data_IF_222080585049
#
_entry.id   IF_222080585049
#
_cell.length_a   1.000
_cell.length_b   1.000
_cell.length_c   1.000
_cell.angle_alpha   90.00
_cell.angle_beta   90.00
_cell.angle_gamma   90.00
#
_symmetry.space_group_name_H-M   'P 1'
#
loop_
_entity.id
_entity.type
_entity.pdbx_description
1 polymer ?
#
# COMPACT_ATOMS: atom_id res chain seq x y z
N UNK A 1 11.59 -57.15 -46.67
CA UNK A 1 11.97 -56.92 -45.29
C UNK A 1 11.95 -55.35 -44.95
N UNK A 2 11.49 -54.60 -44.10
CA UNK A 2 11.59 -54.87 -42.69
C UNK A 2 12.99 -54.13 -42.20
N UNK A 3 12.69 -52.64 -41.82
CA UNK A 3 12.13 -52.19 -40.27
C UNK A 3 13.14 -52.12 -39.44
N UNK A 4 13.76 -51.38 -38.62
CA UNK A 4 14.16 -51.11 -37.44
C UNK A 4 15.11 -49.41 -37.21
N UNK A 5 14.29 -48.29 -36.46
CA UNK A 5 13.73 -47.69 -35.46
C UNK A 5 14.66 -48.32 -34.50
N UNK A 6 14.76 -47.50 -33.24
CA UNK A 6 15.34 -47.21 -32.41
C UNK A 6 16.89 -46.73 -32.38
N UNK A 7 17.20 -45.50 -31.22
CA UNK A 7 16.56 -45.29 -29.81
C UNK A 7 17.16 -43.71 -30.01
N UNK A 8 16.49 -42.50 -29.72
CA UNK A 8 16.95 -41.39 -29.18
C UNK A 8 17.14 -41.98 -26.76
N UNK A 9 18.74 -41.26 -26.83
CA UNK A 9 18.32 -41.47 -24.87
C UNK A 9 17.71 -40.54 -24.67
N UNK A 10 16.79 -40.87 -23.86
CA UNK A 10 16.55 -39.76 -22.81
C UNK A 10 17.51 -38.92 -21.90
N UNK A 11 17.18 -37.91 -21.61
CA UNK A 11 17.42 -36.77 -20.73
C UNK A 11 16.61 -35.85 -20.33
N UNK A 12 15.66 -36.42 -19.30
CA UNK A 12 14.57 -35.69 -18.26
C UNK A 12 14.95 -34.82 -17.49
N UNK A 13 15.03 -33.33 -17.58
CA UNK A 13 14.84 -33.04 -16.11
C UNK A 13 14.11 -31.37 -16.33
N UNK A 14 13.03 -31.46 -15.95
CA UNK A 14 11.90 -30.67 -15.12
C UNK A 14 11.87 -29.23 -15.91
N UNK A 15 11.11 -29.36 -16.99
CA UNK A 15 10.48 -27.49 -17.26
C UNK A 15 9.04 -27.87 -16.44
N UNK A 16 9.39 -26.59 -15.59
CA UNK A 16 8.03 -27.06 -14.63
C UNK A 16 6.77 -26.19 -15.37
N UNK A 17 5.84 -26.32 -15.63
CA UNK A 17 4.90 -25.61 -16.58
C UNK A 17 4.12 -24.49 -15.97
N UNK A 18 4.36 -23.15 -16.75
CA UNK A 18 4.02 -22.07 -16.52
C UNK A 18 2.27 -22.29 -16.93
N UNK A 19 1.29 -22.41 -15.77
CA UNK A 19 0.31 -22.27 -16.38
C UNK A 19 -0.49 -20.68 -15.88
N UNK A 20 -0.49 -19.94 -16.86
CA UNK A 20 -1.13 -18.86 -16.64
C UNK A 20 -2.59 -19.17 -16.25
N UNK A 21 -3.02 -19.17 -15.19
CA UNK A 21 -4.13 -18.94 -14.98
C UNK A 21 -4.13 -17.11 -14.66
N UNK A 22 -4.93 -16.87 -15.62
CA UNK A 22 -5.23 -15.38 -15.85
C UNK A 22 -6.44 -15.47 -15.20
N UNK A 23 -6.89 -15.02 -13.92
CA UNK A 23 -7.79 -14.85 -13.71
C UNK A 23 -8.74 -13.23 -13.38
N UNK A 24 -9.53 -13.03 -14.94
CA UNK A 24 -9.77 -11.92 -15.08
C UNK A 24 -11.02 -11.76 -13.46
N UNK A 25 -10.34 -10.63 -12.45
CA UNK A 25 -11.29 -10.32 -11.72
C UNK A 25 -11.94 -9.64 -12.50
N UNK A 26 -13.50 -9.57 -12.86
CA UNK A 26 -14.32 -8.52 -13.68
C UNK A 26 -14.41 -7.73 -12.50
N UNK A 27 -13.27 -6.66 -12.26
CA UNK A 27 -14.07 -5.47 -11.51
C UNK A 27 -15.19 -4.86 -11.76
N UNK A 28 -16.45 -5.08 -11.44
CA UNK A 28 -17.72 -4.60 -11.50
C UNK A 28 -17.97 -3.43 -11.03
N UNK A 29 -17.85 -2.59 -12.33
CA UNK A 29 -17.75 -0.89 -12.23
C UNK A 29 -19.34 -0.91 -11.69
N UNK A 30 -19.04 -0.50 -9.87
CA UNK A 30 -19.61 -0.57 -9.01
C UNK A 30 -19.90 1.12 -9.24
N UNK A 31 -20.47 1.99 -9.21
CA UNK A 31 -20.75 2.92 -9.76
C UNK A 31 -20.28 3.87 -8.20
N UNK A 32 -19.57 3.87 -8.49
CA UNK A 32 -18.45 4.71 -7.01
C UNK A 32 -19.17 6.49 -7.12
N UNK A 33 -19.78 6.88 -6.26
CA UNK A 33 -20.33 8.08 -5.75
C UNK A 33 -18.56 8.98 -5.42
N UNK A 34 -18.97 9.55 -6.20
CA UNK A 34 -17.75 11.21 -5.75
C UNK A 34 -17.50 11.45 -4.70
N UNK A 35 -16.32 11.08 -3.92
CA UNK A 35 -15.97 11.55 -2.27
C UNK A 35 -16.61 12.42 -1.95
N UNK A 36 -17.17 12.33 -0.75
CA UNK A 36 -17.90 13.37 0.17
C UNK A 36 -17.03 14.32 0.48
N UNK A 37 -17.27 15.89 0.03
CA UNK A 37 -16.14 16.73 1.26
C UNK A 37 -16.49 17.11 2.20
N UNK A 38 -17.78 16.26 2.66
CA UNK A 38 -17.73 16.37 4.27
C UNK A 38 -17.16 15.14 5.07
N UNK A 39 -15.95 14.84 5.79
CA UNK A 39 -15.58 13.38 6.69
C UNK A 39 -16.06 13.25 7.42
N UNK A 40 -16.74 11.63 7.19
CA UNK A 40 -17.40 11.39 8.11
C UNK A 40 -17.51 10.65 9.42
N UNK A 41 -17.99 11.14 10.67
CA UNK A 41 -17.75 11.11 11.77
C UNK A 41 -17.18 9.34 12.49
N UNK A 42 -16.18 8.87 13.45
CA UNK A 42 -15.82 8.12 13.85
C UNK A 42 -16.50 7.15 14.32
N UNK A 43 -17.18 6.04 13.42
CA UNK A 43 -17.64 4.85 14.19
C UNK A 43 -17.07 3.45 14.63
N UNK A 44 -17.28 3.12 15.59
CA UNK A 44 -16.66 1.59 15.58
C UNK A 44 -16.96 0.72 14.12
N UNK A 45 -15.51 0.17 13.72
CA UNK A 45 -15.62 -0.59 12.91
C UNK A 45 -15.98 -2.02 13.59
N UNK A 46 -16.66 -2.86 12.48
CA UNK A 46 -16.61 -4.22 12.58
C UNK A 46 -15.23 -5.24 11.39
N UNK A 47 -14.74 -6.05 12.44
CA UNK A 47 -13.85 -6.91 11.56
C UNK A 47 -13.76 -7.84 11.29
N UNK A 48 -13.72 -8.48 10.27
CA UNK A 48 -14.71 -10.00 9.88
C UNK A 48 -12.75 -10.40 9.32
N UNK A 49 -12.69 -11.11 9.86
CA UNK A 49 -10.61 -12.31 9.35
C UNK A 49 -11.46 -13.74 9.30
N UNK A 50 -10.37 -14.04 8.13
CA UNK A 50 -10.54 -15.29 7.46
C UNK A 50 -8.97 -15.64 8.52
N UNK A 51 -8.60 -15.48 9.44
CA UNK A 51 -7.39 -15.58 9.78
C UNK A 51 -8.06 -15.61 11.55
N UNK A 52 -7.67 -17.12 11.94
CA UNK A 52 -8.23 -17.25 13.45
C UNK A 52 -7.32 -17.29 14.77
N UNK A 53 -6.04 -15.99 14.04
CA UNK A 53 -5.57 -15.64 15.02
C UNK A 53 -5.78 -14.81 16.14
N UNK A 54 -5.75 -14.77 17.39
CA UNK A 54 -5.92 -13.88 18.40
C UNK A 54 -5.10 -12.68 17.88
N UNK A 55 -6.00 -11.32 18.16
CA UNK A 55 -5.58 -9.40 18.21
C UNK A 55 -5.59 -9.30 16.78
N UNK A 56 -6.22 -10.11 15.57
CA UNK A 56 -6.11 -9.44 14.75
C UNK A 56 -6.67 -8.62 13.92
N UNK A 57 -8.42 -8.67 15.06
CA UNK A 57 -9.35 -7.70 15.91
C UNK A 57 -8.88 -6.50 15.71
N UNK A 58 -8.41 -6.35 17.17
CA UNK A 58 -7.62 -5.61 18.11
C UNK A 58 -6.71 -4.88 17.52
N UNK A 59 -5.66 -5.44 16.63
CA UNK A 59 -4.53 -4.81 16.33
C UNK A 59 -4.80 -4.08 14.71
N UNK A 60 -5.98 -4.22 14.06
CA UNK A 60 -6.98 -3.75 12.93
C UNK A 60 -7.45 -2.44 13.41
N UNK A 61 -8.25 -2.29 14.61
CA UNK A 61 -9.03 -1.33 15.43
C UNK A 61 -7.93 -0.37 15.96
N UNK A 62 -6.89 -0.47 17.47
CA UNK A 62 -5.79 0.05 17.16
C UNK A 62 -5.25 0.72 16.16
N UNK A 63 -4.93 -0.05 14.98
CA UNK A 63 -4.27 0.84 13.68
C UNK A 63 -4.63 1.57 12.91
N UNK A 64 -5.86 1.22 12.77
CA UNK A 64 -6.85 2.42 12.92
C UNK A 64 -7.09 3.81 13.21
N UNK A 65 -7.07 3.53 14.39
CA UNK A 65 -7.30 4.66 15.47
C UNK A 65 -5.81 5.31 15.49
N UNK A 66 -4.80 4.65 15.56
CA UNK A 66 -3.03 5.60 15.07
C UNK A 66 -3.10 5.91 13.56
N UNK A 67 -3.33 5.22 12.37
CA UNK A 67 -3.53 6.02 11.70
C UNK A 67 -4.51 7.79 11.06
N UNK A 68 -5.97 7.29 12.05
CA UNK A 68 -6.72 8.67 12.34
C UNK A 68 -6.01 9.48 12.64
N UNK A 69 -5.09 9.19 13.96
CA UNK A 69 -4.82 9.98 14.70
C UNK A 69 -3.74 10.85 14.25
N UNK A 70 -2.81 10.15 13.50
CA UNK A 70 -1.35 10.90 12.51
C UNK A 70 -2.35 11.18 11.28
N UNK A 71 -2.83 10.64 10.49
CA UNK A 71 -3.38 11.40 8.63
C UNK A 71 -4.52 11.28 8.79
N UNK A 72 -5.37 11.72 9.86
CA UNK A 72 -6.64 12.52 9.67
C UNK A 72 -7.56 11.33 9.40
N UNK A 73 -9.18 11.50 8.97
CA UNK A 73 -10.18 10.88 8.70
C UNK A 73 -9.79 10.15 7.12
N UNK A 74 -10.88 9.00 7.16
CA UNK A 74 -11.18 8.29 5.87
C UNK A 74 -11.94 8.94 5.10
N UNK A 75 -11.68 9.14 3.56
CA UNK A 75 -11.95 9.87 2.94
C UNK A 75 -13.95 9.16 2.14
N UNK A 76 -13.97 8.21 2.94
CA UNK A 76 -15.33 7.66 2.63
C UNK A 76 -15.80 7.11 4.18
N UNK A 77 -17.12 6.62 4.33
CA UNK A 77 -17.51 6.12 5.56
C UNK A 77 -17.02 4.45 5.66
N UNK A 78 -16.12 4.63 7.00
CA UNK A 78 -15.75 2.99 7.20
C UNK A 78 -16.44 2.31 8.32
N UNK A 79 -16.80 1.34 7.56
CA UNK A 79 -17.88 0.20 8.77
C UNK A 79 -17.44 -0.87 8.80
N UNK A 80 -17.34 -1.86 7.81
CA UNK A 80 -16.05 -3.16 8.24
C UNK A 80 -15.24 -3.43 6.93
N UNK A 81 -14.17 -4.19 7.88
CA UNK A 81 -13.21 -4.70 7.36
C UNK A 81 -12.82 -5.76 7.25
N UNK A 82 -12.72 -6.63 6.56
CA UNK A 82 -12.71 -7.85 5.69
C UNK A 82 -10.88 -8.07 5.73
N UNK A 83 -10.64 -9.04 6.50
CA UNK A 83 -9.29 -9.59 6.34
C UNK A 83 -9.04 -10.80 5.80
N UNK A 84 -8.48 -11.02 5.16
CA UNK A 84 -8.55 -12.03 4.10
C UNK A 84 -7.26 -12.53 3.42
N UNK A 85 -6.93 -13.76 2.98
CA UNK A 85 -5.87 -13.98 2.35
C UNK A 85 -5.86 -13.92 0.91
N UNK A 86 -4.71 -13.63 0.47
CA UNK A 86 -4.54 -13.80 -1.01
C UNK A 86 -2.85 -14.20 -1.11
N UNK A 87 -2.73 -14.34 -3.12
CA UNK A 87 -1.36 -14.40 -3.04
C UNK A 87 -0.08 -12.73 -3.11
N UNK A 88 -1.18 -11.74 -3.35
CA UNK A 88 -0.11 -10.26 -3.18
C UNK A 88 -0.80 -9.65 -2.02
N UNK A 89 -0.40 -9.15 -1.11
CA UNK A 89 -1.16 -7.71 -0.25
C UNK A 89 -2.13 -6.68 -1.43
N UNK A 90 -2.87 -6.52 -0.64
CA UNK A 90 -3.22 -4.97 -1.04
C UNK A 90 -4.53 -4.78 -0.37
N UNK A 91 -5.19 -3.82 -0.82
CA UNK A 91 -6.21 -3.05 0.39
C UNK A 91 -7.49 -2.55 -1.32
N UNK A 92 -8.87 -3.21 -1.24
CA UNK A 92 -9.74 -2.55 -1.84
C UNK A 92 -11.00 -1.88 -1.41
N UNK A 93 -11.95 -0.99 -1.88
CA UNK A 93 -13.12 -0.71 -1.69
C UNK A 93 -14.03 -1.72 -2.16
N UNK A 94 -14.61 -2.68 -1.64
CA UNK A 94 -15.40 -3.43 -1.70
C UNK A 94 -17.19 -2.91 -2.21
N UNK A 95 -17.45 -2.34 -1.30
CA UNK A 95 -18.95 -0.78 -1.51
C UNK A 95 -18.81 0.20 -0.79
N UNK A 96 -18.68 1.30 -1.44
CA UNK A 96 -18.42 2.45 -1.20
C UNK A 96 -19.86 3.40 -0.26
N UNK A 97 -20.44 2.69 -0.95
CA UNK A 97 -21.87 2.78 -0.09
C UNK A 97 -22.28 2.37 1.35
N UNK A 98 -21.64 1.62 1.19
CA UNK A 98 -22.10 0.73 2.58
C UNK A 98 -20.83 0.40 3.47
N UNK A 99 -19.81 1.22 2.77
CA UNK A 99 -18.34 1.63 4.03
C UNK A 99 -17.46 0.46 4.18
N UNK A 100 -17.39 -0.66 2.89
CA UNK A 100 -16.68 -1.88 3.32
C UNK A 100 -15.67 -2.11 2.01
N UNK A 101 -14.46 -2.37 3.10
CA UNK A 101 -13.19 -2.69 2.64
C UNK A 101 -12.73 -3.96 3.09
N UNK A 102 -11.85 -4.37 2.14
CA UNK A 102 -11.25 -5.29 2.21
C UNK A 102 -9.72 -5.68 2.39
N UNK A 103 -9.19 -6.10 3.78
CA UNK A 103 -7.26 -5.74 3.44
C UNK A 103 -6.73 -7.10 3.26
N UNK A 104 -6.17 -7.62 1.80
CA UNK A 104 -5.77 -8.54 1.52
C UNK A 104 -4.20 -9.04 1.65
N UNK A 105 -4.42 -10.37 2.34
CA UNK A 105 -2.59 -10.44 2.91
C UNK A 105 -2.41 -11.90 2.78
N UNK A 106 -0.31 -11.56 1.99
CA UNK A 106 -0.36 -13.09 1.93
C UNK A 106 1.10 -13.74 2.58
N UNK A 107 0.66 -13.88 3.88
CA UNK A 107 1.66 -14.03 4.97
C UNK A 107 0.03 -14.60 5.85
N UNK A 108 0.45 -15.83 6.73
CA UNK A 108 0.14 -16.23 7.81
C UNK A 108 0.48 -15.15 8.88
N UNK A 109 -0.48 -15.38 10.19
CA UNK A 109 -0.16 -14.76 11.30
C UNK A 109 1.04 -15.39 12.50
N UNK A 110 1.18 -16.59 11.67
CA UNK A 110 2.81 -17.09 12.05
C UNK A 110 3.77 -16.64 11.95
N UNK A 111 3.77 -16.14 10.50
CA UNK A 111 5.02 -15.39 10.02
C UNK A 111 5.61 -14.25 10.33
N UNK A 112 6.94 -14.33 10.43
CA UNK A 112 7.42 -12.76 11.15
C UNK A 112 7.02 -11.29 10.35
N UNK A 113 6.41 -11.59 8.87
CA UNK A 113 5.95 -10.52 8.07
C UNK A 113 4.66 -9.90 8.23
N UNK A 114 3.85 -11.28 8.94
CA UNK A 114 2.44 -10.70 9.04
C UNK A 114 1.54 -9.17 9.56
N UNK A 115 2.06 -9.15 10.62
CA UNK A 115 1.57 -7.87 11.34
C UNK A 115 2.55 -6.86 10.33
N UNK A 116 3.71 -6.46 9.99
CA UNK A 116 3.94 -5.62 8.98
C UNK A 116 2.95 -5.38 7.57
N UNK A 117 2.71 -6.89 7.07
CA UNK A 117 2.00 -6.10 5.87
C UNK A 117 0.51 -5.73 6.50
N UNK A 118 0.10 -6.31 7.76
CA UNK A 118 -1.25 -5.85 8.12
C UNK A 118 -0.98 -4.65 8.68
N UNK A 119 -0.09 -4.41 9.12
CA UNK A 119 0.01 -2.58 9.14
C UNK A 119 -0.15 -1.71 8.49
N UNK A 120 0.79 -2.09 7.02
CA UNK A 120 1.11 -1.25 6.21
C UNK A 120 -0.65 -1.31 5.11
N UNK A 121 -1.36 -2.22 5.12
CA UNK A 121 -3.00 -2.05 4.47
C UNK A 121 -3.33 -1.81 5.35
N UNK A 122 -3.09 -1.50 6.71
CA UNK A 122 -4.38 -0.62 7.85
C UNK A 122 -4.16 1.03 7.26
N UNK A 123 -3.18 1.68 7.02
CA UNK A 123 -2.89 2.95 6.51
C UNK A 123 -4.07 2.90 5.43
N UNK A 124 -4.33 2.07 4.41
CA UNK A 124 -4.84 2.57 2.87
C UNK A 124 -6.67 2.62 3.71
N UNK A 125 -7.00 1.91 5.24
CA UNK A 125 -8.19 2.25 5.12
C UNK A 125 -8.70 3.54 5.12
N UNK A 126 -7.69 4.59 5.22
CA UNK A 126 -7.98 6.30 4.88
C UNK A 126 -8.14 6.87 3.51
N UNK A 127 -7.47 6.00 2.58
CA UNK A 127 -7.58 5.77 1.30
C UNK A 127 -7.21 4.92 0.25
N UNK A 128 -8.61 3.44 0.47
CA UNK A 128 -7.65 2.81 -0.54
C UNK A 128 -8.18 3.11 -2.32
N UNK A 129 -8.26 4.32 -2.52
CA UNK A 129 -8.34 4.01 -3.90
C UNK A 129 -6.46 5.37 -4.50
N UNK A 130 -5.79 5.37 -3.51
CA UNK A 130 -4.45 5.89 -3.25
C UNK A 130 -3.58 4.54 -4.37
N UNK A 131 -2.90 4.70 -5.74
CA UNK A 131 -1.57 4.25 -6.66
C UNK A 131 -0.85 5.23 -6.39
N UNK A 132 -0.07 5.32 -5.71
CA UNK A 132 0.68 6.70 -5.49
C UNK A 132 2.33 6.38 -4.52
N UNK A 133 3.27 6.38 -5.05
CA UNK A 133 4.51 6.33 -4.69
C UNK A 133 5.14 6.74 -3.08
N UNK A 134 4.41 8.10 -3.05
CA UNK A 134 4.53 8.81 -1.50
C UNK A 134 3.77 8.25 -0.68
N UNK A 135 2.15 7.91 -1.08
CA UNK A 135 1.24 6.91 0.09
C UNK A 135 1.87 5.66 0.28
N UNK A 136 2.71 4.89 -0.73
CA UNK A 136 3.29 3.66 -0.47
C UNK A 136 4.32 3.46 0.88
N UNK A 137 4.97 4.79 0.32
CA UNK A 137 6.33 4.92 1.36
C UNK A 137 5.85 5.47 2.61
N UNK A 138 4.93 6.20 2.73
CA UNK A 138 3.91 6.94 3.88
C UNK A 138 3.40 5.66 4.92
N UNK A 139 2.77 4.77 3.94
CA UNK A 139 2.04 3.47 4.74
C UNK A 139 2.92 2.77 5.42
N UNK A 140 4.46 2.46 4.60
CA UNK A 140 5.37 1.71 4.96
C UNK A 140 5.68 1.96 6.16
N UNK A 141 5.92 3.31 6.06
CA UNK A 141 6.50 4.06 7.46
C UNK A 141 5.57 4.34 8.84
N UNK A 142 4.24 4.30 8.37
CA UNK A 142 3.09 4.17 9.01
C UNK A 142 3.34 2.43 9.74
N UNK A 143 3.62 1.82 9.35
CA UNK A 143 3.80 0.38 9.39
C UNK A 143 5.28 0.16 10.42
N UNK A 144 5.94 0.92 10.29
CA UNK A 144 7.32 0.76 11.42
C UNK A 144 6.85 1.18 12.17
N UNK A 145 5.79 2.52 12.41
CA UNK A 145 5.78 3.08 13.84
C UNK A 145 4.49 2.08 14.56
N UNK A 146 3.77 1.90 14.02
CA UNK A 146 2.36 0.98 14.69
C UNK A 146 3.32 -0.24 14.95
N UNK A 147 4.14 -0.97 14.34
CA UNK A 147 4.73 -2.09 14.54
C UNK A 147 5.29 -1.80 16.07
N UNK A 148 6.68 -0.92 15.64
CA UNK A 148 7.31 -0.23 17.12
C UNK A 148 6.74 0.11 18.18
N UNK A 149 5.70 0.68 18.30
CA UNK A 149 4.59 1.06 19.42
C UNK A 149 3.64 0.00 20.08
N UNK A 150 3.61 -1.26 19.63
CA UNK A 150 3.50 -2.30 20.08
C UNK A 150 4.33 -3.03 20.50
N UNK A 151 5.75 -2.62 20.67
CA UNK A 151 6.64 -3.42 21.16
C UNK A 151 7.43 -4.36 20.06
N UNK A 152 6.88 -4.57 19.18
CA UNK A 152 7.45 -5.52 18.32
C UNK A 152 8.19 -5.26 17.35
N UNK A 153 9.28 -6.29 16.90
CA UNK A 153 10.36 -6.00 15.69
C UNK A 153 10.26 -5.72 14.62
N UNK A 154 11.13 -4.41 14.00
CA UNK A 154 10.45 -3.71 12.73
C UNK A 154 12.11 -4.47 12.18
N UNK A 155 12.95 -4.83 12.52
CA UNK A 155 14.51 -4.57 12.18
C UNK A 155 14.31 -5.68 10.69
N UNK A 156 13.45 -7.33 10.85
CA UNK A 156 13.64 -7.92 9.68
C UNK A 156 13.24 -7.19 8.63
N UNK A 157 12.06 -6.37 8.71
CA UNK A 157 11.59 -5.59 7.66
C UNK A 157 12.46 -4.81 7.23
N UNK A 158 13.46 -3.78 7.96
CA UNK A 158 14.71 -3.09 7.66
C UNK A 158 15.35 -3.97 6.59
N UNK A 159 15.99 -4.89 7.23
CA UNK A 159 16.86 -5.57 6.46
C UNK A 159 16.52 -6.10 5.05
N UNK A 160 14.84 -6.97 5.17
CA UNK A 160 14.67 -7.40 3.83
C UNK A 160 14.65 -5.70 2.60
N UNK A 161 14.49 -4.61 2.97
CA UNK A 161 14.23 -3.77 2.21
C UNK A 161 16.02 -3.60 1.67
N UNK A 162 16.48 -3.16 2.80
CA UNK A 162 17.94 -2.97 2.69
C UNK A 162 18.76 -4.12 1.84
N UNK A 163 18.20 -5.63 1.40
CA UNK A 163 18.51 -6.44 0.52
C UNK A 163 17.95 -6.47 -0.94
N UNK A 164 17.59 -5.28 -1.45
CA UNK A 164 16.65 -4.90 -2.09
C UNK A 164 15.01 -5.79 -1.97
N UNK A 165 14.81 -6.77 -1.38
CA UNK A 165 13.61 -7.05 -1.44
C UNK A 165 12.50 -6.07 -1.50
N UNK A 166 11.12 -6.24 -2.03
CA UNK A 166 10.08 -5.51 -2.09
C UNK A 166 11.10 -4.38 -2.76
N UNK A 167 11.29 -4.18 -3.96
CA UNK A 167 12.47 -3.04 -4.27
C UNK A 167 11.44 -1.57 -4.14
N UNK A 168 10.40 -1.61 -4.59
CA UNK A 168 9.50 -0.59 -5.04
C UNK A 168 9.06 -0.01 -3.40
N UNK A 169 8.81 -0.79 -2.34
CA UNK A 169 8.17 -0.65 -1.26
C UNK A 169 8.98 -0.41 0.06
N UNK A 170 10.78 -0.99 -0.31
CA UNK A 170 11.65 -0.04 0.28
C UNK A 170 12.27 1.26 -0.13
N UNK A 171 12.40 1.30 -1.14
CA UNK A 171 12.65 2.78 -1.86
C UNK A 171 12.10 4.01 -1.57
N UNK A 172 10.41 3.63 -1.33
CA UNK A 172 9.84 4.51 -1.54
C UNK A 172 9.60 4.83 -0.16
N UNK A 173 9.62 3.67 1.08
CA UNK A 173 10.04 4.02 2.61
C UNK A 173 11.12 4.43 2.80
N UNK A 174 12.47 4.35 2.11
CA UNK A 174 13.48 5.00 2.64
C UNK A 174 13.19 7.01 2.19
N UNK A 175 12.97 7.24 0.68
CA UNK A 175 12.20 8.36 0.95
C UNK A 175 11.26 9.18 1.96
N UNK A 176 10.44 8.37 1.86
CA UNK A 176 9.36 9.02 2.87
C UNK A 176 9.78 8.58 4.42
N UNK A 177 11.10 8.16 4.52
CA UNK A 177 11.12 8.55 6.08
C UNK A 177 12.02 9.46 6.16
N UNK A 178 13.05 9.79 5.47
CA UNK A 178 13.68 11.40 4.69
C UNK A 178 12.96 12.64 4.98
N UNK A 179 11.91 12.55 3.83
CA UNK A 179 10.55 13.78 3.76
C UNK A 179 9.98 13.54 5.51
N UNK A 180 9.76 12.57 6.07
CA UNK A 180 9.31 12.97 6.99
C UNK A 180 9.55 13.78 8.31
N UNK A 181 11.64 13.16 8.29
CA UNK A 181 12.33 14.06 9.28
C UNK A 181 12.72 15.36 8.71
N UNK A 182 12.35 15.75 7.56
CA UNK A 182 12.78 17.28 7.54
C UNK A 182 11.39 18.17 7.25
N UNK A 183 9.97 17.52 7.39
CA UNK A 183 8.91 18.26 6.68
C UNK A 183 8.33 18.09 8.29
N UNK A 184 8.43 17.58 9.30
CA UNK A 184 8.24 16.83 10.70
C UNK A 184 6.31 16.21 10.78
N UNK A 185 5.84 16.11 11.95
CA UNK A 185 4.74 15.42 12.08
C UNK A 185 3.62 16.50 11.32
N UNK A 186 3.62 17.69 11.65
CA UNK A 186 2.62 18.30 11.33
C UNK A 186 2.23 18.30 9.73
N UNK A 187 3.08 18.54 9.25
CA UNK A 187 3.24 18.39 7.67
C UNK A 187 2.80 17.10 7.29
N UNK A 188 3.29 16.11 7.61
CA UNK A 188 2.46 14.85 7.48
C UNK A 188 1.48 14.05 7.36
N UNK A 189 0.64 14.73 8.59
CA UNK A 189 -0.18 14.74 9.10
C UNK A 189 -1.64 14.89 8.25
N UNK A 190 -1.21 16.47 7.59
CA UNK A 190 -1.69 16.79 6.35
C UNK A 190 -1.33 16.09 5.01
N UNK A 191 -0.88 15.28 4.99
CA UNK A 191 -0.21 14.82 3.44
C UNK A 191 -1.55 14.36 2.42
N UNK A 192 -2.71 13.71 3.50
CA UNK A 192 -3.90 12.73 2.61
C UNK A 192 -4.61 14.10 2.17
N UNK A 193 -4.56 15.19 2.59
CA UNK A 193 -5.28 16.24 2.16
C UNK A 193 -5.27 16.50 1.19
N UNK A 194 -4.03 16.56 0.41
CA UNK A 194 -3.64 17.01 -0.88
C UNK A 194 -3.85 15.37 -2.53
N UNK A 195 -4.40 14.77 -1.60
CA UNK A 195 -5.07 13.86 -2.92
C UNK A 195 -6.18 14.26 -3.86
N UNK A 196 -5.84 13.81 -5.01
CA UNK A 196 -5.76 14.40 -6.55
C UNK A 196 -6.62 13.36 -7.21
N UNK A 197 -7.64 13.18 -8.01
CA UNK A 197 -7.94 12.51 -9.37
C UNK A 197 -6.78 12.39 -10.13
N UNK A 198 -7.02 10.95 -10.47
CA UNK A 198 -5.99 10.65 -11.23
C UNK A 198 -6.66 11.26 -12.97
N UNK A 199 -6.36 11.87 -14.15
CA UNK A 199 -6.81 12.34 -15.13
C UNK A 199 -8.17 12.00 -15.84
N UNK A 200 -8.91 12.72 -15.62
CA UNK A 200 -10.41 12.05 -16.22
C UNK A 200 -11.36 10.49 -15.46
N UNK A 201 -10.27 10.24 -14.78
CA UNK A 201 -10.34 8.81 -14.20
C UNK A 201 -10.76 9.09 -12.34
N UNK A 202 -11.85 8.99 -12.17
CA UNK A 202 -12.43 9.07 -11.12
C UNK A 202 -12.31 8.04 -9.63
N UNK A 203 -11.84 7.00 -10.28
CA UNK A 203 -11.03 5.53 -9.68
C UNK A 203 -10.31 5.69 -8.85
N UNK A 204 -9.24 6.50 -8.83
CA UNK A 204 -7.19 6.20 -8.49
C UNK A 204 -7.24 7.41 -8.37
N UNK A 205 -6.60 8.02 -7.11
CA UNK A 205 -5.90 9.13 -6.60
C UNK A 205 -4.36 8.95 -6.68
N UNK A 206 -3.64 9.75 -6.40
CA UNK A 206 -2.33 10.35 -6.02
C UNK A 206 -1.99 11.38 -5.17
N UNK A 207 -1.02 11.76 -5.17
CA UNK A 207 -0.68 13.11 -4.42
C UNK A 207 -0.32 14.06 -5.63
N UNK A 208 -0.92 15.36 -4.98
CA UNK A 208 -0.82 16.76 -5.58
C UNK A 208 0.77 17.18 -4.99
N UNK A 209 1.58 16.63 -5.44
CA UNK A 209 3.26 16.79 -4.33
C UNK A 209 3.47 18.26 -4.43
N UNK A 210 3.04 19.34 -5.82
CA UNK A 210 3.38 20.26 -5.56
C UNK A 210 2.60 21.18 -4.74
N UNK A 211 0.89 20.87 -4.92
CA UNK A 211 0.19 21.84 -3.80
C UNK A 211 0.51 21.00 -2.44
N UNK A 212 1.13 20.30 -2.07
CA UNK A 212 1.94 20.01 -1.13
C UNK A 212 3.38 20.76 -0.19
N UNK A 213 3.45 20.78 -1.53
CA UNK A 213 5.26 21.11 -1.24
C UNK A 213 4.43 22.69 -0.95
N UNK A 214 4.03 23.55 -1.82
CA UNK A 214 3.84 24.80 -1.75
C UNK A 214 3.32 24.95 -0.65
N UNK A 215 2.57 24.07 0.47
CA UNK A 215 1.89 24.66 2.01
C UNK A 215 2.71 24.46 3.07
N UNK A 216 4.45 24.07 2.65
CA UNK A 216 5.58 24.36 3.90
C UNK A 216 6.07 25.54 3.05
N UNK A 217 6.85 25.89 4.48
CA UNK A 217 7.97 26.67 4.67
C UNK A 217 8.77 26.61 3.50
N UNK A 218 9.38 27.80 3.23
CA UNK A 218 10.01 27.99 2.23
C UNK A 218 11.51 27.23 2.37
N UNK A 219 12.49 26.77 3.24
CA UNK A 219 13.22 26.24 3.52
C UNK A 219 13.11 25.27 3.53
N UNK A 220 12.01 24.62 4.68
CA UNK A 220 11.50 22.80 4.44
C UNK A 220 10.75 22.40 2.67
N UNK A 221 10.21 23.81 2.23
CA UNK A 221 9.89 22.98 0.66
C UNK A 221 10.83 22.82 0.10
N UNK A 222 12.05 23.63 -0.07
CA UNK A 222 13.44 23.58 -1.07
C UNK A 222 14.22 22.05 -0.63
N UNK A 223 13.98 22.23 1.23
CA UNK A 223 15.21 20.76 1.36
C UNK A 223 14.55 19.65 1.05
N UNK A 224 12.88 19.62 1.07
CA UNK A 224 11.99 18.23 0.82
C UNK A 224 11.65 18.46 -0.64
N UNK A 225 11.56 19.17 -1.05
CA UNK A 225 11.70 18.93 -2.87
C UNK A 225 12.95 18.59 -3.48
N UNK A 226 14.63 18.64 -2.73
CA UNK A 226 15.37 18.63 -3.55
C UNK A 226 15.74 16.87 -3.02
N UNK A 227 14.89 16.72 -2.30
CA UNK A 227 15.47 15.25 -1.88
C UNK A 227 14.82 14.57 -2.39
N UNK A 228 12.89 14.24 -2.42
CA UNK A 228 12.47 13.61 -3.42
C UNK A 228 12.93 13.91 -4.91
N UNK A 229 13.32 15.23 -5.39
CA UNK A 229 13.95 14.55 -6.48
C UNK A 229 15.10 13.86 -6.88
N UNK A 230 15.80 13.75 -5.74
CA UNK A 230 17.14 12.79 -5.71
C UNK A 230 16.25 11.16 -5.44
N UNK A 231 15.22 11.03 -5.25
CA UNK A 231 14.80 9.45 -4.98
C UNK A 231 14.61 9.02 -6.16
N UNK A 232 13.60 10.18 -6.80
CA UNK A 232 12.24 9.98 -7.75
C UNK A 232 13.03 8.66 -9.02
N UNK A 233 14.10 9.26 -9.37
CA UNK A 233 14.56 8.29 -10.80
C UNK A 233 14.77 6.35 -10.18
N UNK A 234 14.98 6.15 -8.49
CA UNK A 234 15.44 5.15 -8.53
C UNK A 234 13.60 4.71 -8.26
N UNK A 235 13.12 5.01 -7.63
CA UNK A 235 11.34 5.05 -7.30
C UNK A 235 10.81 4.20 -8.70
N UNK A 236 11.23 5.32 -10.01
CA UNK A 236 10.53 5.19 -10.59
C UNK A 236 10.93 3.88 -11.21
N UNK A 237 12.23 3.15 -11.62
CA UNK A 237 12.90 2.29 -12.09
C UNK A 237 11.99 1.03 -10.97
N UNK A 238 11.48 1.42 -10.06
CA UNK A 238 11.38 0.28 -9.70
C UNK A 238 9.61 -0.24 -9.21
N UNK A 239 8.91 0.70 -9.87
CA UNK A 239 7.67 0.87 -10.34
C UNK A 239 7.24 -0.71 -10.72
N UNK A 240 6.19 -0.83 -10.29
CA UNK A 240 5.37 -1.97 -10.39
C UNK A 240 5.15 -2.40 -12.09
N UNK A 241 5.35 -3.26 -13.07
CA UNK A 241 5.56 -3.37 -14.19
C UNK A 241 4.01 -3.95 -14.78
N UNK A 242 3.47 -4.91 -14.05
CA UNK A 242 2.33 -5.46 -14.14
C UNK A 242 0.43 -4.00 -14.39
N UNK A 243 1.06 -2.97 -13.20
CA UNK A 243 -0.12 -2.25 -12.81
C UNK A 243 0.17 -0.80 -13.71
N UNK A 244 -0.17 -0.44 -14.62
CA UNK A 244 -0.21 1.04 -14.96
C UNK A 244 -0.86 1.97 -14.10
N UNK A 245 -1.58 1.56 -12.55
CA UNK A 245 -1.89 2.27 -12.03
C UNK A 245 -1.34 3.14 -11.06
N UNK A 246 0.02 2.47 -10.78
CA UNK A 246 0.82 3.37 -9.91
C UNK A 246 1.50 4.60 -10.21
N UNK A 247 1.42 5.47 -9.83
CA UNK A 247 1.92 7.20 -10.06
C UNK A 247 3.04 7.33 -9.29
N UNK A 248 3.94 8.03 -9.83
CA UNK A 248 5.51 8.57 -9.19
C UNK A 248 5.65 10.09 -9.48
N UNK A 249 4.58 11.25 -9.14
CA UNK A 249 4.51 12.40 -9.93
C UNK A 249 6.11 12.71 -9.62
N UNK A 250 6.69 13.84 -10.10
CA UNK A 250 8.02 14.43 -9.80
C UNK A 250 7.24 16.23 -9.32
N UNK A 251 8.11 16.53 -8.75
CA UNK A 251 7.53 18.02 -8.01
C UNK A 251 8.23 18.90 -9.48
N UNK A 252 7.44 19.78 -9.62
CA UNK A 252 7.98 20.79 -10.71
C UNK A 252 8.85 22.06 -10.12
#
# INVERSE_FOLDING_TARGET
>A
MLRGRGMLPHRLRRAIVLCCFSILLAVSCVNQAPPSTHLPPVEPIAVISEFQAAGVEAFVQEGREAAIAQYGLPRFPLRTVFVRSATSPFTTLEDASQGQIAIYLSRQPSDFAFWGQLSHEISHLLNARFFDCYVEGQSTLFAEQLITQNGMDWSGWLQYFQQGQEPFYGTTYFMMKEVAAIVGAEAMQRFLSFAAYHDGNQHWMHIDIDRWLASLPDETRYAAKALILRHIPNVRATLPSVDSRYVCLSPR
#
